data_IF_937631272987
#
_entry.id   IF_937631272987
#
_cell.length_a   1.000
_cell.length_b   1.000
_cell.length_c   1.000
_cell.angle_alpha   90.00
_cell.angle_beta   90.00
_cell.angle_gamma   90.00
#
_symmetry.space_group_name_H-M   'P 1'
#
loop_
_entity.id
_entity.type
_entity.pdbx_description
1 polymer ?
#
# COMPACT_ATOMS: atom_id res chain seq x y z
N UNK A 1 14.72 49.37 28.82
CA UNK A 1 13.95 49.05 29.42
C UNK A 1 12.17 48.82 28.76
N UNK A 2 12.05 47.53 29.27
CA UNK A 2 12.94 46.19 30.58
C UNK A 2 12.83 45.37 29.99
N UNK A 3 13.32 44.34 30.67
CA UNK A 3 13.78 42.86 29.97
C UNK A 3 13.09 41.97 31.54
N UNK A 4 11.94 41.26 31.08
CA UNK A 4 11.79 40.06 31.74
C UNK A 4 12.06 38.60 31.52
N UNK A 5 12.86 38.19 31.99
CA UNK A 5 13.55 36.96 32.03
C UNK A 5 12.22 36.15 33.00
N UNK A 6 12.39 34.79 32.72
CA UNK A 6 11.60 33.70 33.15
C UNK A 6 12.01 32.29 33.18
N UNK A 7 12.64 32.12 34.32
CA UNK A 7 13.38 30.96 34.35
C UNK A 7 12.68 29.68 34.81
N UNK A 8 13.01 28.33 33.85
CA UNK A 8 12.88 27.52 34.28
C UNK A 8 12.79 26.80 35.24
N UNK A 9 12.16 25.73 35.97
CA UNK A 9 12.16 25.08 37.10
C UNK A 9 12.80 23.56 36.39
N UNK A 10 13.94 23.27 36.98
CA UNK A 10 14.24 21.76 36.60
C UNK A 10 14.02 20.90 37.89
N UNK A 11 13.31 19.52 37.79
CA UNK A 11 13.26 18.78 38.47
C UNK A 11 14.06 17.35 38.35
N UNK A 12 14.90 17.14 39.57
CA UNK A 12 15.47 16.24 39.44
C UNK A 12 14.67 14.94 40.35
N UNK A 13 14.70 14.03 40.05
CA UNK A 13 13.94 12.62 40.51
C UNK A 13 15.15 11.99 39.96
N UNK A 14 16.02 10.98 41.17
CA UNK A 14 15.47 10.21 42.72
C UNK A 14 15.80 9.07 42.33
N UNK A 15 17.13 7.88 41.99
CA UNK A 15 16.70 6.87 42.04
C UNK A 15 16.95 6.10 43.71
N UNK A 16 15.65 5.19 43.22
CA UNK A 16 15.48 4.10 44.51
C UNK A 16 16.14 2.95 44.19
N UNK A 17 17.70 2.38 44.85
CA UNK A 17 17.48 1.25 44.56
C UNK A 17 17.19 0.13 45.35
N UNK A 18 16.10 -0.99 45.18
CA UNK A 18 16.06 -2.10 46.35
C UNK A 18 16.79 -3.35 46.16
N UNK A 19 17.69 -3.26 47.60
CA UNK A 19 18.53 -4.35 47.46
C UNK A 19 17.53 -5.78 48.10
N UNK A 20 17.53 -7.10 47.50
CA UNK A 20 17.01 -8.42 48.33
C UNK A 20 18.03 -9.00 48.59
N UNK A 21 18.20 -9.22 49.52
CA UNK A 21 18.82 -10.25 50.07
C UNK A 21 18.25 -11.74 50.33
N UNK A 22 19.46 -12.47 49.89
CA UNK A 22 19.39 -14.27 49.66
C UNK A 22 18.36 -14.74 50.90
N UNK A 23 18.13 -16.17 50.71
CA UNK A 23 17.52 -16.75 52.05
C UNK A 23 17.67 -18.44 51.16
N UNK A 24 19.00 -19.02 51.98
CA UNK A 24 19.46 -20.85 51.85
C UNK A 24 18.39 -21.59 51.64
N UNK A 25 18.70 -22.69 50.80
CA UNK A 25 18.28 -24.28 50.76
C UNK A 25 17.72 -25.18 52.06
N UNK A 26 17.22 -26.06 51.26
CA UNK A 26 17.09 -27.47 52.13
C UNK A 26 16.98 -28.27 50.65
N UNK A 27 17.73 -29.29 50.65
CA UNK A 27 17.85 -30.19 49.65
C UNK A 27 16.94 -31.06 50.50
N UNK A 28 15.57 -31.92 49.85
CA UNK A 28 15.29 -32.97 50.35
C UNK A 28 15.47 -34.64 49.16
N UNK A 29 15.93 -35.28 49.08
CA UNK A 29 16.25 -36.26 48.56
C UNK A 29 14.98 -37.13 48.20
N UNK A 30 14.00 -37.34 47.23
CA UNK A 30 12.93 -38.13 46.68
C UNK A 30 13.56 -38.97 46.20
N UNK A 31 12.95 -40.56 46.51
CA UNK A 31 13.60 -41.44 45.68
C UNK A 31 12.55 -41.98 44.16
N UNK A 32 13.31 -41.97 42.96
CA UNK A 32 12.61 -42.20 41.71
C UNK A 32 12.32 -43.43 41.45
N UNK A 33 10.79 -43.75 41.75
CA UNK A 33 9.91 -44.89 41.27
C UNK A 33 9.68 -44.52 39.47
N UNK A 34 10.58 -45.60 38.84
CA UNK A 34 10.13 -45.13 37.57
C UNK A 34 8.41 -45.83 37.07
N UNK A 35 7.77 -45.14 36.41
CA UNK A 35 6.75 -45.50 35.74
C UNK A 35 7.33 -45.90 34.21
N UNK A 36 6.74 -46.61 33.59
CA UNK A 36 7.02 -46.74 32.04
C UNK A 36 6.45 -45.82 31.23
N UNK A 37 7.15 -45.17 30.19
CA UNK A 37 6.90 -44.40 29.49
C UNK A 37 5.45 -44.51 28.26
N UNK A 38 4.54 -43.99 28.47
CA UNK A 38 3.21 -43.99 27.44
C UNK A 38 4.04 -43.89 26.47
N UNK A 39 3.60 -44.05 25.26
CA UNK A 39 4.00 -43.58 23.95
C UNK A 39 3.21 -42.56 23.47
N UNK A 40 3.94 -40.87 23.42
CA UNK A 40 2.85 -40.10 22.85
C UNK A 40 2.51 -40.44 21.31
N UNK A 41 1.34 -39.64 21.27
CA UNK A 41 0.80 -39.97 20.22
C UNK A 41 1.87 -38.76 18.73
N UNK A 42 1.92 -39.36 17.78
CA UNK A 42 2.85 -38.35 16.71
C UNK A 42 1.69 -37.49 16.90
N UNK A 43 2.80 -36.31 16.14
CA UNK A 43 2.00 -34.90 15.60
C UNK A 43 0.99 -34.55 14.61
N UNK A 44 0.34 -34.76 14.62
CA UNK A 44 -1.43 -34.67 13.60
C UNK A 44 -0.45 -33.89 12.59
N UNK A 45 -0.16 -33.92 11.22
CA UNK A 45 0.27 -33.00 9.95
C UNK A 45 -0.74 -31.87 10.45
N UNK A 46 -0.90 -30.66 10.61
CA UNK A 46 -1.23 -29.61 10.67
C UNK A 46 -1.95 -29.60 9.23
N UNK A 47 -2.86 -28.24 8.88
CA UNK A 47 -3.72 -28.24 7.83
C UNK A 47 -2.26 -27.46 6.71
N UNK A 48 -2.63 -28.11 5.71
CA UNK A 48 -0.95 -28.07 4.91
C UNK A 48 -1.42 -26.28 4.63
N UNK A 49 -0.26 -25.03 4.80
CA UNK A 49 -0.16 -24.15 4.26
C UNK A 49 -0.80 -24.27 3.01
N UNK A 50 -1.80 -23.11 3.03
CA UNK A 50 -2.88 -22.82 1.56
C UNK A 50 -1.87 -22.21 0.98
N UNK A 51 -1.23 -22.78 -0.35
CA UNK A 51 -0.74 -23.20 -1.76
C UNK A 51 -0.31 -21.07 -1.55
N UNK A 52 0.77 -20.19 -1.54
CA UNK A 52 0.76 -18.59 -1.93
C UNK A 52 0.10 -18.79 -3.05
N UNK A 53 -1.50 -18.07 -3.80
CA UNK A 53 -1.82 -18.00 -4.95
C UNK A 53 -1.01 -17.23 -5.68
N UNK A 54 -0.35 -17.67 -7.08
CA UNK A 54 0.92 -17.64 -8.09
C UNK A 54 0.29 -16.24 -8.12
N UNK A 55 1.26 -15.28 -8.14
CA UNK A 55 0.70 -13.91 -8.74
C UNK A 55 0.54 -13.67 -10.41
N UNK A 56 -0.84 -13.08 -10.41
CA UNK A 56 -1.54 -12.70 -11.50
C UNK A 56 -0.66 -12.39 -12.64
N UNK A 57 -0.60 -12.84 -13.84
CA UNK A 57 -0.06 -12.40 -15.32
C UNK A 57 -0.05 -10.88 -15.14
N UNK A 58 -1.12 -10.28 -14.56
CA UNK A 58 -1.67 -8.73 -15.20
C UNK A 58 -0.34 -8.05 -14.03
N UNK A 59 0.02 -8.89 -12.81
CA UNK A 59 1.30 -8.31 -11.74
C UNK A 59 1.89 -8.79 -12.23
N UNK A 60 2.68 -9.77 -13.16
CA UNK A 60 4.26 -9.98 -13.33
C UNK A 60 5.13 -9.08 -13.71
N UNK A 61 5.29 -7.99 -13.64
CA UNK A 61 5.28 -6.76 -14.27
C UNK A 61 6.25 -5.83 -12.86
N UNK A 62 7.39 -4.94 -13.30
CA UNK A 62 7.65 -4.32 -12.70
C UNK A 62 7.98 -2.67 -13.12
N UNK A 63 8.30 -1.88 -12.28
CA UNK A 63 8.23 -0.15 -12.45
C UNK A 63 9.11 0.19 -11.48
N UNK A 64 9.98 1.03 -12.20
CA UNK A 64 10.92 2.31 -11.54
C UNK A 64 9.63 3.25 -10.25
N UNK A 65 9.70 3.05 -8.86
CA UNK A 65 9.41 3.91 -7.87
C UNK A 65 9.32 5.64 -8.25
N UNK A 66 8.42 6.28 -8.26
CA UNK A 66 8.52 7.43 -8.51
C UNK A 66 9.74 8.26 -7.55
N UNK A 67 9.96 8.03 -6.59
CA UNK A 67 11.02 8.60 -5.33
C UNK A 67 12.46 8.31 -5.20
N UNK A 68 12.91 7.59 -5.75
CA UNK A 68 13.83 6.68 -6.10
C UNK A 68 14.12 6.03 -7.27
N UNK A 69 13.39 5.83 -7.98
CA UNK A 69 13.41 5.40 -9.51
C UNK A 69 14.18 3.74 -9.12
N UNK A 70 13.92 2.86 -7.86
CA UNK A 70 14.20 1.66 -7.76
C UNK A 70 13.16 1.18 -8.17
N UNK A 71 13.48 -0.26 -8.86
CA UNK A 71 12.40 -1.08 -9.72
C UNK A 71 11.28 -2.00 -8.27
N UNK A 72 9.91 -1.56 -8.67
CA UNK A 72 8.97 -2.36 -7.37
C UNK A 72 7.97 -3.43 -8.10
N UNK A 73 8.20 -4.21 -7.94
CA UNK A 73 7.71 -5.39 -8.63
C UNK A 73 5.72 -5.80 -8.02
N UNK A 74 5.15 -5.50 -8.52
CA UNK A 74 3.62 -5.50 -8.72
C UNK A 74 3.20 -6.38 -7.85
N UNK A 75 4.06 -7.55 -8.05
CA UNK A 75 3.41 -9.08 -7.44
C UNK A 75 3.29 -8.75 -5.92
N UNK A 76 4.05 -7.96 -5.37
CA UNK A 76 3.67 -7.84 -3.78
C UNK A 76 2.32 -7.12 -3.45
N UNK A 77 1.98 -6.85 -4.51
CA UNK A 77 0.43 -6.66 -4.48
C UNK A 77 -0.41 -7.40 -4.48
N UNK A 78 -0.11 -8.80 -4.67
CA UNK A 78 -0.88 -10.17 -5.13
C UNK A 78 -2.07 -9.87 -3.65
N UNK A 79 -3.07 -10.86 -4.03
CA UNK A 79 -4.42 -10.51 -3.51
C UNK A 79 -4.94 -9.55 -2.32
N UNK A 80 -4.03 -8.32 -3.28
CA UNK A 80 -5.03 -6.92 -2.53
C UNK A 80 -6.06 -6.67 -3.72
N UNK A 81 -6.96 -5.68 -3.18
CA UNK A 81 -7.76 -4.97 -4.50
C UNK A 81 -6.85 -3.96 -4.93
N UNK A 82 -6.73 -3.70 -6.32
CA UNK A 82 -6.06 -2.57 -6.56
C UNK A 82 -6.94 -1.14 -7.43
N UNK A 83 -5.99 -0.52 -7.20
CA UNK A 83 -6.63 1.15 -7.81
C UNK A 83 -5.51 1.69 -8.55
N UNK A 84 -5.39 1.70 -9.80
CA UNK A 84 -4.29 2.04 -10.96
C UNK A 84 -5.28 3.40 -11.49
N UNK A 85 -4.38 4.30 -11.35
CA UNK A 85 -4.60 5.73 -11.47
C UNK A 85 -3.79 6.08 -12.46
N UNK A 86 -3.79 7.09 -13.54
CA UNK A 86 -3.33 7.68 -14.53
C UNK A 86 -3.10 9.34 -13.78
N UNK A 87 -1.84 10.04 -13.16
CA UNK A 87 -2.48 11.54 -12.59
C UNK A 87 -1.27 12.25 -13.21
N UNK A 88 -1.66 13.28 -13.52
CA UNK A 88 -1.20 14.52 -13.01
C UNK A 88 -0.97 15.79 -12.56
N UNK A 89 -0.11 16.79 -12.52
CA UNK A 89 0.28 17.74 -11.31
C UNK A 89 -0.45 19.35 -11.80
N UNK A 90 -1.04 19.20 -12.94
CA UNK A 90 -1.53 20.61 -13.25
C UNK A 90 -2.79 20.57 -14.39
N UNK A 91 -3.59 19.50 -13.77
CA UNK A 91 -4.86 19.22 -14.01
C UNK A 91 -5.78 19.67 -13.10
N UNK A 92 -7.44 19.79 -14.09
CA UNK A 92 -8.65 20.29 -13.46
C UNK A 92 -9.02 19.35 -12.22
N UNK A 93 -8.40 17.88 -12.42
CA UNK A 93 -8.85 16.64 -11.76
C UNK A 93 -7.71 16.27 -10.87
N UNK A 94 -6.63 17.23 -10.92
CA UNK A 94 -5.46 17.09 -9.83
C UNK A 94 -5.96 17.03 -7.95
N UNK A 95 -6.92 17.69 -7.68
CA UNK A 95 -7.51 17.47 -6.46
C UNK A 95 -8.04 16.39 -5.81
N UNK A 96 -8.53 15.66 -7.02
CA UNK A 96 -8.89 13.80 -6.51
C UNK A 96 -7.69 12.89 -5.94
N UNK A 97 -6.15 13.86 -5.85
CA UNK A 97 -5.43 13.02 -5.13
C UNK A 97 -5.86 13.21 -3.55
N UNK A 98 -6.53 14.30 -3.04
CA UNK A 98 -7.14 14.27 -1.50
C UNK A 98 -8.36 13.06 -1.31
N UNK A 99 -8.87 12.81 -2.18
CA UNK A 99 -9.92 11.55 -2.45
C UNK A 99 -9.01 9.96 -2.76
N UNK A 100 -8.44 10.04 -3.19
CA UNK A 100 -7.05 8.93 -3.48
C UNK A 100 -6.49 8.43 -1.95
N UNK A 101 -5.55 9.28 -1.61
CA UNK A 101 -5.46 9.24 -0.49
C UNK A 101 -5.89 8.58 0.82
N UNK A 102 -7.35 9.46 0.87
CA UNK A 102 -8.52 9.31 1.58
C UNK A 102 -9.27 7.92 1.06
N UNK A 103 -9.24 7.34 0.32
CA UNK A 103 -9.56 5.88 -0.17
C UNK A 103 -8.18 4.79 0.62
N UNK A 104 -7.16 5.17 -0.13
CA UNK A 104 -6.04 4.25 0.63
C UNK A 104 -6.00 4.45 2.35
N UNK A 105 -5.82 5.65 2.67
CA UNK A 105 -5.59 5.03 4.33
C UNK A 105 -7.48 4.64 4.81
N UNK A 106 -8.45 4.87 4.49
CA UNK A 106 -9.87 3.84 4.97
C UNK A 106 -9.53 2.49 4.57
N UNK A 107 -9.61 2.72 3.37
CA UNK A 107 -9.36 0.84 3.04
C UNK A 107 -7.72 -0.14 2.98
N UNK A 108 -6.92 0.57 3.51
CA UNK A 108 -5.57 -0.07 3.73
C UNK A 108 -5.48 -1.30 4.58
N UNK A 109 -6.51 -1.29 5.48
CA UNK A 109 -6.67 -2.19 6.71
C UNK A 109 -7.51 -3.74 5.87
N UNK A 110 -8.50 -3.60 4.80
CA UNK A 110 -9.23 -4.22 4.01
C UNK A 110 -8.26 -4.50 2.67
N UNK A 111 -7.30 -4.56 2.50
CA UNK A 111 -6.63 -4.80 1.50
C UNK A 111 -6.45 -3.94 -0.06
N UNK A 112 -6.92 -2.50 -0.22
CA UNK A 112 -7.13 -1.67 -0.96
C UNK A 112 -5.37 -1.19 -0.93
N UNK A 113 -4.96 -1.25 -2.28
CA UNK A 113 -3.73 -0.54 -2.54
C UNK A 113 -3.59 0.35 -3.74
N UNK A 114 -3.97 1.84 -3.93
CA UNK A 114 -4.01 2.34 -4.51
C UNK A 114 -2.38 2.89 -5.48
N UNK A 115 -2.28 2.84 -6.42
CA UNK A 115 -0.80 2.52 -7.85
C UNK A 115 -1.14 3.73 -8.77
N UNK A 116 -0.03 4.93 -8.94
CA UNK A 116 0.13 6.35 -8.76
C UNK A 116 0.87 6.17 -10.20
N UNK A 117 0.26 6.53 -11.21
CA UNK A 117 1.50 6.54 -12.35
C UNK A 117 0.97 7.70 -13.31
N UNK A 118 2.33 8.43 -12.92
CA UNK A 118 2.52 9.81 -13.72
C UNK A 118 2.08 10.34 -15.44
N UNK A 119 1.49 10.68 -15.89
CA UNK A 119 1.90 10.99 -17.38
C UNK A 119 1.43 12.34 -17.54
N UNK A 120 2.56 12.46 -18.91
CA UNK A 120 2.27 14.26 -19.61
C UNK A 120 1.48 13.35 -21.04
N UNK A 121 0.65 12.87 -21.09
CA UNK A 121 0.13 12.61 -22.51
C UNK A 121 -1.22 13.43 -22.90
N UNK A 122 -1.37 13.70 -21.70
CA UNK A 122 -3.06 13.89 -21.91
C UNK A 122 -2.74 16.02 -21.50
N UNK A 123 -2.53 16.87 -22.61
CA UNK A 123 -2.67 17.97 -22.26
C UNK A 123 -1.38 18.79 -21.79
N UNK A 124 -0.35 17.54 -22.09
CA UNK A 124 1.01 18.26 -21.54
C UNK A 124 1.23 18.27 -20.04
N UNK A 125 -0.11 18.11 -18.97
CA UNK A 125 -0.16 18.72 -17.43
C UNK A 125 0.82 17.77 -16.22
N UNK A 126 1.85 17.19 -16.58
CA UNK A 126 3.13 16.40 -16.10
C UNK A 126 4.45 16.50 -16.57
N UNK A 127 4.82 18.00 -17.25
CA UNK A 127 6.04 18.29 -17.28
C UNK A 127 7.28 17.65 -16.56
N UNK A 128 7.03 17.59 -15.09
CA UNK A 128 8.06 17.70 -14.37
C UNK A 128 8.89 16.86 -14.71
N UNK A 129 10.32 16.33 -13.99
CA UNK A 129 10.96 14.97 -13.11
C UNK A 129 10.13 14.40 -12.75
N UNK A 130 10.52 12.87 -12.26
CA UNK A 130 10.61 12.62 -11.51
C UNK A 130 10.28 13.11 -10.36
N UNK A 131 11.28 13.79 -9.99
CA UNK A 131 11.94 14.29 -8.62
C UNK A 131 10.46 15.59 -8.23
N UNK A 132 10.65 16.18 -9.21
CA UNK A 132 9.18 17.18 -9.00
C UNK A 132 8.08 17.18 -8.80
N UNK A 133 7.72 15.75 -9.59
CA UNK A 133 6.21 15.32 -9.47
C UNK A 133 6.45 14.50 -8.08
N UNK A 134 7.21 14.21 -7.41
CA UNK A 134 7.27 13.25 -6.01
C UNK A 134 7.02 14.17 -4.88
N UNK A 135 8.08 15.60 -5.00
CA UNK A 135 7.92 16.63 -4.19
C UNK A 135 6.40 16.99 -4.29
N UNK A 136 5.50 17.35 -5.51
CA UNK A 136 4.41 17.82 -5.56
C UNK A 136 4.05 17.05 -5.07
N UNK A 137 3.60 16.21 -5.21
CA UNK A 137 2.44 14.98 -4.20
C UNK A 137 2.87 14.94 -3.16
N UNK A 138 3.71 15.21 -2.40
CA UNK A 138 4.37 14.79 -1.23
C UNK A 138 3.90 16.04 -0.66
N UNK A 139 4.43 17.31 -0.69
CA UNK A 139 4.50 18.66 0.05
C UNK A 139 2.82 19.19 -0.33
N UNK A 140 1.80 18.97 -1.81
CA UNK A 140 0.40 19.77 -1.62
C UNK A 140 -0.43 18.83 -1.21
N UNK A 141 -0.50 17.29 -1.18
CA UNK A 141 -1.60 16.37 -1.34
C UNK A 141 -0.99 15.73 -0.16
N UNK A 142 -0.08 15.77 0.38
CA UNK A 142 0.77 14.40 1.24
C UNK A 142 0.04 12.70 0.78
N UNK A 143 0.71 12.78 -0.30
CA UNK A 143 0.40 11.76 -1.02
C UNK A 143 1.44 10.55 -0.31
N UNK A 144 0.94 9.10 -0.10
CA UNK A 144 1.60 8.42 1.32
C UNK A 144 1.44 6.99 0.32
N UNK A 145 0.64 6.68 -0.57
CA UNK A 145 0.40 5.66 -1.88
C UNK A 145 1.22 5.44 -2.89
N UNK A 146 1.59 3.83 -3.55
CA UNK A 146 2.90 3.80 -4.08
C UNK A 146 2.55 4.99 -5.36
N UNK A 147 3.83 5.75 -6.04
CA UNK A 147 3.51 6.43 -6.72
C UNK A 147 4.79 5.61 -7.93
N UNK A 148 4.85 5.70 -8.88
CA UNK A 148 5.70 4.98 -10.21
C UNK A 148 6.56 6.02 -10.89
N UNK A 149 7.22 6.04 -11.82
CA UNK A 149 8.06 7.32 -12.73
C UNK A 149 7.15 7.38 -13.70
N UNK A 150 7.03 8.55 -14.17
CA UNK A 150 6.29 9.22 -15.24
C UNK A 150 6.48 7.89 -16.63
N UNK A 151 5.00 7.70 -16.97
CA UNK A 151 5.17 6.83 -18.20
C UNK A 151 4.06 7.23 -18.84
N UNK A 152 4.26 6.66 -20.39
CA UNK A 152 3.20 6.77 -21.62
C UNK A 152 2.26 5.53 -20.99
N UNK A 153 0.88 6.61 -21.07
CA UNK A 153 -0.35 5.46 -20.68
C UNK A 153 -1.53 5.62 -21.57
N UNK A 154 -1.12 6.51 -22.59
CA UNK A 154 -2.45 6.88 -24.07
C UNK A 154 -1.78 5.81 -24.99
N UNK A 155 -2.96 5.42 -25.19
CA UNK A 155 -3.21 4.10 -25.89
C UNK A 155 -2.58 4.57 -27.86
N UNK A 156 -1.92 3.42 -28.00
CA UNK A 156 -1.21 4.28 -29.57
C UNK A 156 0.07 4.99 -29.73
N UNK A 157 0.52 5.38 -27.99
CA UNK A 157 1.58 5.92 -28.64
C UNK A 157 2.55 4.61 -28.60
N UNK A 158 4.17 5.69 -28.86
CA UNK A 158 5.31 4.51 -28.31
C UNK A 158 5.71 4.47 -27.34
N UNK A 159 6.33 3.11 -26.81
CA UNK A 159 6.90 3.38 -25.39
C UNK A 159 5.12 3.03 -24.26
N UNK A 160 4.01 2.89 -24.95
CA UNK A 160 2.90 2.49 -23.65
C UNK A 160 3.15 1.67 -23.04
N UNK A 161 3.24 2.05 -21.43
CA UNK A 161 3.52 1.31 -20.58
C UNK A 161 2.20 -0.57 -20.49
N UNK A 162 2.86 -1.53 -20.23
CA UNK A 162 2.80 -2.61 -20.47
C UNK A 162 1.60 -2.74 -19.56
N UNK A 163 1.53 -2.36 -18.31
CA UNK A 163 0.20 -2.70 -17.31
C UNK A 163 -1.41 -1.65 -18.18
N UNK A 164 -0.97 -0.60 -18.73
CA UNK A 164 -1.84 0.11 -19.26
C UNK A 164 -2.34 -0.44 -20.50
N UNK A 165 -1.73 -1.04 -21.64
CA UNK A 165 -1.35 -1.87 -22.22
C UNK A 165 -3.08 -3.20 -22.33
N UNK A 166 -2.51 -3.61 -21.66
CA UNK A 166 -3.30 -4.87 -20.96
C UNK A 166 -4.52 -4.75 -20.09
N UNK A 167 -4.24 -3.47 -19.46
CA UNK A 167 -5.98 -2.88 -19.03
C UNK A 167 -6.85 -2.47 -19.91
N UNK A 168 -6.37 -1.92 -20.45
CA UNK A 168 -7.10 -1.69 -21.99
C UNK A 168 -7.84 -2.57 -22.56
N UNK A 169 -6.71 -3.53 -22.56
CA UNK A 169 -7.02 -5.10 -23.87
C UNK A 169 -8.48 -5.70 -22.93
N UNK A 170 -8.04 -6.19 -21.64
CA UNK A 170 -9.06 -6.66 -21.08
C UNK A 170 -10.89 -5.80 -20.51
N UNK A 171 -10.28 -4.37 -20.33
CA UNK A 171 -11.91 -3.99 -20.12
C UNK A 171 -12.31 -2.41 -21.82
N UNK A 172 -11.48 -3.16 -22.59
CA UNK A 172 -11.81 -2.32 -24.08
C UNK A 172 -12.26 -0.85 -23.93
N UNK A 173 -11.65 -0.70 -22.75
CA UNK A 173 -11.35 0.94 -22.43
C UNK A 173 -10.03 1.28 -21.81
N UNK A 174 -9.32 2.76 -22.74
CA UNK A 174 -8.23 3.03 -22.21
C UNK A 174 -7.98 4.52 -21.63
N UNK A 175 -7.37 5.08 -21.12
CA UNK A 175 -7.55 6.68 -20.44
C UNK A 175 -7.33 7.49 -21.71
N UNK A 176 -8.25 8.43 -21.58
CA UNK A 176 -8.66 9.63 -22.59
C UNK A 176 -8.51 10.63 -21.67
N UNK A 177 -7.99 10.85 -20.86
CA UNK A 177 -7.29 11.84 -19.79
C UNK A 177 -6.86 11.62 -18.32
N UNK A 178 -6.10 12.29 -17.95
CA UNK A 178 -6.19 12.18 -16.48
C UNK A 178 -6.67 11.71 -15.74
N UNK A 179 -6.27 11.38 -14.50
CA UNK A 179 -6.89 10.77 -13.75
C UNK A 179 -8.16 9.60 -13.78
N UNK A 180 -7.98 8.62 -14.90
CA UNK A 180 -8.74 7.38 -15.34
C UNK A 180 -8.53 6.49 -14.30
N UNK A 181 -9.35 5.29 -13.91
CA UNK A 181 -8.68 4.50 -12.91
C UNK A 181 -9.48 3.09 -13.43
N UNK A 182 -8.39 2.17 -12.96
CA UNK A 182 -9.24 0.76 -13.44
C UNK A 182 -9.27 0.24 -11.43
N UNK A 183 -9.82 -0.18 -11.07
CA UNK A 183 -10.36 -1.21 -9.73
C UNK A 183 -10.30 -2.62 -10.59
N UNK A 184 -9.42 -3.32 -9.54
CA UNK A 184 -8.94 -4.63 -9.46
C UNK A 184 -9.07 -5.63 -8.69
N UNK A 185 -9.45 -6.55 -8.96
CA UNK A 185 -10.04 -7.93 -7.82
C UNK A 185 -8.69 -8.71 -7.22
N UNK A 186 -8.63 -8.58 -6.27
CA UNK A 186 -7.78 -9.61 -5.44
C UNK A 186 -6.59 -10.62 -5.90
N UNK A 187 -7.68 -11.34 -7.50
CA UNK A 187 -7.01 -12.56 -8.25
C UNK A 187 -6.34 -11.85 -9.52
N UNK A 188 -7.19 -10.50 -9.58
CA UNK A 188 -7.09 -9.86 -11.13
C UNK A 188 -7.67 -10.06 -12.09
N UNK A 189 -9.26 -11.40 -11.84
CA UNK A 189 -9.91 -11.34 -12.95
C UNK A 189 -11.03 -10.44 -12.89
N UNK A 190 -11.39 -9.70 -12.10
CA UNK A 190 -12.49 -8.34 -12.98
C UNK A 190 -11.70 -7.49 -12.60
N UNK A 191 -11.58 -6.20 -13.87
CA UNK A 191 -11.63 -5.06 -13.67
C UNK A 191 -12.25 -3.95 -14.14
N UNK A 192 -12.48 -3.08 -13.54
CA UNK A 192 -13.64 -1.58 -13.64
C UNK A 192 -12.86 -0.66 -14.12
N UNK A 193 -13.40 0.22 -15.24
CA UNK A 193 -12.79 0.97 -15.97
C UNK A 193 -13.45 2.28 -15.07
N UNK A 194 -12.97 2.60 -14.78
CA UNK A 194 -13.54 4.77 -14.32
C UNK A 194 -13.40 5.95 -15.19
N UNK A 195 -13.53 6.91 -15.78
CA UNK A 195 -13.26 7.73 -16.24
C UNK A 195 -12.95 9.14 -15.45
N UNK A 196 -11.98 9.91 -15.92
CA UNK A 196 -11.59 11.24 -15.07
C UNK A 196 -13.07 11.68 -14.55
N UNK A 197 -13.64 11.73 -14.71
CA UNK A 197 -14.77 12.40 -13.66
C UNK A 197 -15.51 11.78 -13.16
N UNK A 198 -15.33 10.49 -12.48
CA UNK A 198 -15.52 9.84 -11.53
C UNK A 198 -15.04 9.81 -10.01
N UNK A 199 -15.72 10.92 -9.19
CA UNK A 199 -15.04 10.82 -8.01
C UNK A 199 -14.79 9.51 -6.95
N UNK A 200 -13.66 9.17 -6.76
CA UNK A 200 -13.17 8.39 -6.17
C UNK A 200 -13.94 8.47 -4.91
N UNK A 201 -14.35 8.95 -3.80
CA UNK A 201 -15.18 9.00 -3.04
C UNK A 201 -17.15 8.93 -3.22
N UNK A 202 -17.22 8.81 -4.38
CA UNK A 202 -18.69 9.21 -5.10
C UNK A 202 -19.12 7.65 -4.68
N UNK A 203 -20.30 7.81 -4.66
CA UNK A 203 -20.88 6.37 -4.40
C UNK A 203 -20.86 5.24 -5.51
N UNK A 204 -21.26 5.48 -6.70
CA UNK A 204 -20.79 4.45 -7.44
C UNK A 204 -19.83 3.97 -7.74
N UNK A 205 -18.55 5.04 -7.31
CA UNK A 205 -17.25 3.81 -7.40
C UNK A 205 -16.86 2.94 -6.39
N UNK A 206 -17.40 3.71 -5.08
CA UNK A 206 -17.35 3.38 -3.51
C UNK A 206 -18.13 2.06 -3.23
N UNK A 207 -19.57 1.70 -3.84
CA UNK A 207 -19.81 0.63 -3.66
C UNK A 207 -18.97 -0.83 -5.11
N UNK A 208 -18.95 -0.22 -5.68
CA UNK A 208 -17.73 -0.81 -6.68
C UNK A 208 -17.17 -1.55 -6.14
N UNK A 209 -16.07 -0.72 -5.18
CA UNK A 209 -14.73 -1.10 -4.36
C UNK A 209 -15.19 -1.63 -3.40
N UNK A 210 -16.32 -1.59 -2.29
CA UNK A 210 -16.34 -2.29 -1.59
C UNK A 210 -16.98 -3.79 -1.78
N UNK A 211 -17.76 -3.70 -3.14
CA UNK A 211 -18.17 -5.34 -3.35
C UNK A 211 -16.82 -6.30 -3.86
N UNK A 212 -15.81 -5.56 -4.31
CA UNK A 212 -14.43 -6.20 -4.34
C UNK A 212 -13.69 -6.53 -3.48
N UNK A 213 -13.46 -5.54 -2.55
CA UNK A 213 -13.28 -5.74 -0.87
C UNK A 213 -13.83 -6.82 0.06
N UNK A 214 -15.07 -7.36 -0.44
CA UNK A 214 -16.08 -7.97 0.27
C UNK A 214 -15.75 -9.89 -0.20
N UNK A 215 -14.77 -9.42 -1.20
CA UNK A 215 -14.37 -11.09 -2.03
C UNK A 215 -13.39 -11.68 -1.33
N UNK A 216 -13.23 -12.80 -1.15
CA UNK A 216 -12.24 -13.67 -0.93
C UNK A 216 -10.53 -13.38 -1.36
#
# INVERSE_FOLDING_TARGET
MDTISRSLPQHTHGFAAYAYLGLSALAAAAAFLSTPAAAAPAPTSGPAASAAASCPDLLQREFPRLQDEKPQALCQYNGKVLLVVNTASFCGFTSQYKALETLSGRYAARGLVVLGFPSNDFGGQEPGSNKEIAEFCENTFNVKFPMFSKSVVKAGQPGLNPLYAELGKRTGQTPRWNFHKYLISRDGSEIKSFGSMSDPLGSSFTQELERLLAKP
#
